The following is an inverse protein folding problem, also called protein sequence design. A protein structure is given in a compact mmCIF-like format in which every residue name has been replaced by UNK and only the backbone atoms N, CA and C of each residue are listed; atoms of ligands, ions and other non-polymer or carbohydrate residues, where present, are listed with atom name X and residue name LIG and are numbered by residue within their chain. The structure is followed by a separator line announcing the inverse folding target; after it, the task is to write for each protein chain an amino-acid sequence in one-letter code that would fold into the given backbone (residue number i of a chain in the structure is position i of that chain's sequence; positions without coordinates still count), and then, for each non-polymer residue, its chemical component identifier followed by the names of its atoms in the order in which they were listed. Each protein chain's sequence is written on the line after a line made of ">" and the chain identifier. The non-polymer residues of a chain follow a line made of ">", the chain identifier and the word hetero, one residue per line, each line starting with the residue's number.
data_IF_402543352942
#
_entry.id   IF_402543352942
#
_cell.length_a   1.000
_cell.length_b   1.000
_cell.length_c   1.000
_cell.angle_alpha   90.00
_cell.angle_beta   90.00
_cell.angle_gamma   90.00
#
_symmetry.space_group_name_H-M   'P 1'
#
loop_
_entity.id
_entity.type
_entity.pdbx_description
1 polymer ?
#
# COMPACT_ATOMS: atom_id res chain seq x y z
N UNK A 1 6.64 8.61 23.66
CA UNK A 1 6.64 9.20 22.02
C UNK A 1 5.91 7.78 21.76
N UNK A 2 6.04 5.83 21.86
CA UNK A 2 5.11 4.93 21.66
C UNK A 2 4.01 5.27 20.99
N UNK A 3 3.28 5.65 22.37
CA UNK A 3 2.26 5.59 21.84
C UNK A 3 1.58 6.85 21.16
N UNK A 4 2.01 7.66 20.70
CA UNK A 4 1.99 8.84 20.16
C UNK A 4 1.83 8.34 18.87
N UNK A 5 3.12 7.26 18.14
CA UNK A 5 3.40 6.89 16.58
C UNK A 5 2.02 5.60 16.70
N UNK A 6 2.12 4.73 17.66
CA UNK A 6 0.82 3.90 17.75
C UNK A 6 -0.28 4.64 17.46
N UNK A 7 -0.91 5.41 17.65
CA UNK A 7 -2.20 6.94 17.46
C UNK A 7 -1.90 7.49 15.69
N UNK A 8 -0.68 7.65 15.83
CA UNK A 8 -1.18 8.05 14.20
C UNK A 8 -0.90 7.10 13.23
N UNK A 9 -0.31 5.71 13.66
CA UNK A 9 -0.58 4.17 12.32
C UNK A 9 -1.86 4.26 12.79
N UNK A 10 -2.08 3.98 13.84
CA UNK A 10 -3.92 3.30 14.21
C UNK A 10 -4.88 4.56 13.27
N UNK A 11 -4.79 6.13 13.06
CA UNK A 11 -5.50 6.71 12.15
C UNK A 11 -4.95 6.68 10.72
N UNK A 12 -4.25 6.38 10.12
CA UNK A 12 -4.19 6.14 9.05
C UNK A 12 -4.73 5.18 8.80
N UNK A 13 -4.07 4.02 9.49
CA UNK A 13 -5.01 2.72 8.74
C UNK A 13 -6.72 2.51 8.81
N UNK A 14 -6.93 3.45 9.97
CA UNK A 14 -8.46 3.94 10.32
C UNK A 14 -9.06 4.93 9.00
N UNK A 15 -8.46 5.74 8.30
CA UNK A 15 -9.14 6.24 7.36
C UNK A 15 -8.82 6.09 6.19
N UNK A 16 -7.34 5.22 5.72
CA UNK A 16 -7.39 4.27 4.71
C UNK A 16 -8.02 2.98 4.38
N UNK A 17 -8.11 2.32 5.33
CA UNK A 17 -8.90 1.01 5.90
C UNK A 17 -10.12 1.04 5.11
N UNK A 18 -10.79 2.00 5.57
CA UNK A 18 -12.27 1.68 5.04
C UNK A 18 -12.02 1.68 2.92
N UNK A 19 -11.26 2.50 2.56
CA UNK A 19 -11.20 2.94 0.91
C UNK A 19 -10.39 1.45 0.74
N UNK A 20 -9.56 1.22 1.39
CA UNK A 20 -8.84 -0.18 0.92
C UNK A 20 -10.02 -1.28 0.74
N UNK A 21 -11.01 -1.66 2.09
CA UNK A 21 -11.60 -2.24 1.92
C UNK A 21 -12.67 -2.47 0.81
N UNK A 22 -13.35 -1.45 0.95
CA UNK A 22 -14.01 -0.82 -0.09
C UNK A 22 -13.59 -1.51 -1.94
N UNK A 23 -11.86 -0.85 -1.98
CA UNK A 23 -11.68 -1.76 -3.38
C UNK A 23 -10.89 -3.09 -3.32
N UNK A 24 -11.56 -4.05 -2.08
CA UNK A 24 -10.85 -4.84 -1.96
C UNK A 24 -12.30 -5.66 -2.79
N UNK A 25 -13.13 -5.59 -1.72
CA UNK A 25 -14.57 -6.21 -2.49
C UNK A 25 -15.23 -6.21 -3.61
N UNK A 26 -14.83 -4.73 -3.79
CA UNK A 26 -14.81 -4.05 -5.64
C UNK A 26 -14.47 -5.22 -6.50
N UNK A 27 -12.60 -5.18 -6.29
CA UNK A 27 -12.03 -5.95 -6.36
C UNK A 27 -12.16 -7.40 -6.61
N UNK A 28 -12.59 -8.02 -5.52
CA UNK A 28 -13.07 -9.16 -5.38
C UNK A 28 -14.35 -9.89 -6.61
N UNK A 29 -15.49 -8.80 -6.90
CA UNK A 29 -16.28 -8.85 -7.92
C UNK A 29 -16.28 -8.71 -9.08
N UNK A 30 -14.82 -8.12 -9.69
CA UNK A 30 -14.58 -7.86 -10.73
C UNK A 30 -13.38 -9.19 -11.33
N UNK A 31 -12.57 -9.66 -10.28
CA UNK A 31 -11.89 -10.93 -10.67
C UNK A 31 -12.61 -12.31 -10.53
N UNK A 32 -14.19 -12.36 -10.09
CA UNK A 32 -15.01 -13.69 -10.23
C UNK A 32 -14.77 -14.00 -11.50
N UNK A 33 -14.88 -12.93 -12.56
CA UNK A 33 -15.00 -13.11 -14.05
C UNK A 33 -13.67 -13.53 -15.29
N UNK A 34 -12.23 -13.06 -14.34
CA UNK A 34 -11.40 -13.05 -15.54
C UNK A 34 -9.90 -13.57 -14.90
N UNK A 35 -9.98 -14.72 -14.08
CA UNK A 35 -8.35 -14.96 -14.19
C UNK A 35 -7.40 -14.21 -13.16
N UNK A 36 -7.77 -13.10 -13.09
CA UNK A 36 -6.69 -11.95 -12.04
C UNK A 36 -6.80 -11.74 -10.89
N UNK A 37 -6.83 -13.59 -10.65
CA UNK A 37 -7.07 -13.89 -8.83
C UNK A 37 -5.75 -13.87 -8.35
N UNK A 38 -4.42 -13.68 -8.99
CA UNK A 38 -2.90 -13.14 -8.71
C UNK A 38 -2.46 -12.15 -8.04
N UNK A 39 -3.29 -10.73 -9.03
CA UNK A 39 -3.50 -9.49 -8.38
C UNK A 39 -4.07 -9.24 -7.73
N UNK A 40 -5.07 -9.41 -6.84
CA UNK A 40 -5.51 -9.61 -5.62
C UNK A 40 -4.25 -9.92 -3.90
N UNK A 41 -3.39 -10.96 -5.05
CA UNK A 41 -2.26 -10.91 -3.44
C UNK A 41 -1.22 -9.69 -3.28
N UNK A 42 -1.42 -9.06 -4.63
CA UNK A 42 -0.75 -7.63 -4.03
C UNK A 42 -1.40 -6.66 -2.64
N UNK A 43 -2.56 -6.48 -2.50
CA UNK A 43 -2.88 -6.09 -1.39
C UNK A 43 -2.54 -6.33 -0.29
N UNK A 44 -2.85 -7.81 -0.03
CA UNK A 44 -2.42 -8.17 1.78
C UNK A 44 -0.53 -8.68 1.55
N UNK A 45 -0.16 -8.70 0.69
CA UNK A 45 1.40 -8.47 0.55
C UNK A 45 1.75 -6.91 1.02
N UNK A 46 1.13 -6.02 0.25
CA UNK A 46 1.56 -4.89 0.76
C UNK A 46 1.02 -4.17 2.14
N UNK A 47 0.11 -4.83 2.70
CA UNK A 47 -0.44 -4.25 3.67
C UNK A 47 0.68 -4.84 4.62
N UNK A 48 0.94 -6.35 4.54
CA UNK A 48 1.75 -6.98 5.49
C UNK A 48 3.13 -6.11 5.84
N UNK A 49 3.51 -5.89 4.68
CA UNK A 49 4.75 -5.04 4.22
C UNK A 49 5.22 -3.52 5.12
N UNK A 50 3.68 -3.02 4.91
CA UNK A 50 3.50 -2.25 5.46
C UNK A 50 2.90 -2.26 7.01
N UNK A 51 2.40 -3.22 7.60
CA UNK A 51 2.67 -3.28 8.89
C UNK A 51 3.97 -3.68 9.53
N UNK A 52 4.45 -4.67 8.79
CA UNK A 52 5.81 -4.63 9.35
C UNK A 52 6.82 -3.43 9.45
N UNK A 53 7.25 -2.34 8.17
CA UNK A 53 7.22 -1.33 8.77
C UNK A 53 7.16 -0.26 9.90
N UNK A 54 5.76 -0.02 9.65
CA UNK A 54 4.84 0.67 10.96
C UNK A 54 4.98 -0.02 12.43
N UNK A 55 5.24 -1.39 12.47
CA UNK A 55 5.81 -2.15 13.86
C UNK A 55 7.22 -1.70 14.02
N UNK A 56 7.73 -1.84 13.00
CA UNK A 56 9.49 -1.53 13.29
C UNK A 56 9.84 0.04 13.55
N UNK A 57 8.53 0.58 13.23
CA UNK A 57 9.67 2.20 13.43
C UNK A 57 8.27 2.57 14.84
N UNK A 58 7.56 1.63 14.92
CA UNK A 58 6.70 1.78 16.42
C UNK A 58 7.98 1.61 17.50
N UNK A 59 8.51 0.33 17.83
CA UNK A 59 9.39 -0.20 18.15
C UNK A 59 11.26 0.56 17.92
N UNK A 60 11.18 1.78 17.30
CA UNK A 60 12.32 2.52 16.83
C UNK A 60 13.20 1.79 16.39
N UNK A 61 12.96 0.62 15.34
CA UNK A 61 13.94 -0.26 15.23
C UNK A 61 14.20 0.04 13.32
N UNK A 62 15.48 -0.19 12.75
CA UNK A 62 15.20 -0.04 11.51
C UNK A 62 15.46 -1.05 9.98
N UNK A 63 15.01 -1.09 9.99
CA UNK A 63 14.60 -2.67 8.47
C UNK A 63 15.95 -2.77 7.38
N UNK A 64 16.11 -1.08 6.89
CA UNK A 64 16.94 -1.13 5.70
C UNK A 64 16.41 -0.62 4.72
N UNK A 65 16.78 0.25 3.87
CA UNK A 65 16.57 0.78 2.33
C UNK A 65 16.40 -0.62 1.72
N UNK A 66 16.32 -1.72 1.67
CA UNK A 66 15.95 -3.14 0.63
C UNK A 66 14.90 -3.53 1.20
N UNK A 67 14.19 -3.00 2.20
CA UNK A 67 13.00 -3.23 3.29
C UNK A 67 11.36 -2.20 2.70
N UNK A 68 12.64 -0.96 3.01
CA UNK A 68 11.89 0.05 2.04
C UNK A 68 11.72 -0.26 0.88
N UNK A 69 12.31 -0.44 0.41
CA UNK A 69 12.22 -0.57 -1.56
C UNK A 69 10.94 -1.60 -1.57
N UNK A 70 11.16 -2.99 -1.31
CA UNK A 70 10.51 -3.83 -1.51
C UNK A 70 8.54 -3.01 -1.05
N UNK A 71 8.48 -2.70 0.26
CA UNK A 71 7.48 -2.27 1.00
C UNK A 71 6.67 -0.77 -0.27
N UNK A 72 7.72 -0.20 -0.51
CA UNK A 72 7.29 0.45 -1.56
C UNK A 72 6.89 0.00 -3.24
N UNK A 73 7.60 -1.14 -3.62
CA UNK A 73 7.49 -1.76 -5.21
C UNK A 73 5.68 -2.42 -4.67
N UNK A 74 5.37 -2.65 -3.79
CA UNK A 74 4.44 -4.06 -3.50
C UNK A 74 3.13 -2.82 -3.20
N UNK A 75 3.29 -1.52 -2.70
CA UNK A 75 2.84 -0.38 -2.42
C UNK A 75 2.11 0.17 -3.62
N UNK A 76 2.92 0.23 -4.89
CA UNK A 76 2.63 1.01 -5.96
C UNK A 76 2.40 -0.55 -6.66
N UNK A 77 2.40 -1.85 -7.06
CA UNK A 77 1.48 -2.83 -7.37
C UNK A 77 0.46 -2.79 -6.94
N UNK A 78 0.07 -2.62 -5.66
CA UNK A 78 -1.27 -2.76 -4.72
C UNK A 78 -2.42 -1.56 -5.46
N UNK A 79 -1.71 -0.26 -5.62
CA UNK A 79 -1.93 0.50 -5.83
C UNK A 79 -2.88 0.95 -7.74
N UNK A 80 -1.62 -0.48 -8.14
CA UNK A 80 -2.15 -0.64 -9.80
C UNK A 80 -3.16 -1.44 -9.83
N UNK A 81 -3.57 -2.29 -8.62
CA UNK A 81 -4.14 -3.66 -9.54
C UNK A 81 -5.19 -3.87 -9.21
N UNK A 82 -5.99 -2.39 -9.34
CA UNK A 82 -7.56 -2.03 -9.25
C UNK A 82 -8.08 -1.87 -10.46
N UNK A 83 -7.00 -0.71 -11.07
CA UNK A 83 -7.18 -0.18 -12.16
C UNK A 83 -7.03 -1.31 -13.70
N UNK A 84 -6.08 -1.75 -13.24
CA UNK A 84 -6.01 -3.15 -14.15
C UNK A 84 -6.39 -3.96 -14.16
N UNK A 85 -7.06 -4.50 -13.10
CA UNK A 85 -7.85 -5.52 -12.56
C UNK A 85 -9.38 -5.39 -13.42
N UNK A 86 -10.23 -4.38 -13.33
CA UNK A 86 -11.03 -3.37 -14.47
C UNK A 86 -10.65 -3.89 -15.66
N UNK A 87 -9.63 -3.40 -16.20
CA UNK A 87 -9.46 -3.42 -17.53
C UNK A 87 -9.09 -4.81 -18.17
N UNK A 88 -8.84 -5.72 -17.15
CA UNK A 88 -8.69 -7.27 -17.38
C UNK A 88 -10.00 -8.50 -17.51
N UNK A 89 -10.89 -7.21 -16.51
CA UNK A 89 -12.20 -7.91 -16.15
C UNK A 89 -12.95 -7.94 -17.54
N UNK A 90 -12.78 -7.66 -18.30
CA UNK A 90 -13.42 -7.41 -20.30
C UNK A 90 -15.19 -7.04 -20.07
N UNK A 91 -15.31 -6.52 -18.72
CA UNK A 91 -16.86 -6.04 -18.15
C UNK A 91 -16.78 -4.57 -19.06
N UNK A 92 -15.62 -3.84 -19.38
CA UNK A 92 -15.90 -2.49 -19.71
C UNK A 92 -14.33 -2.35 -20.01
N UNK A 93 -14.10 -1.86 -21.64
CA UNK A 93 -12.79 -1.24 -21.90
C UNK A 93 -12.60 0.00 -21.02
N UNK A 94 -12.13 0.44 -20.16
CA UNK A 94 -11.85 1.76 -19.54
C UNK A 94 -11.28 2.48 -20.92
N UNK A 95 -11.90 3.63 -20.74
CA UNK A 95 -10.60 4.55 -21.42
C UNK A 95 -9.60 5.31 -20.34
N UNK A 96 -8.71 6.24 -21.18
CA UNK A 96 -7.63 6.66 -20.46
C UNK A 96 -8.33 7.14 -19.11
N UNK A 97 -9.42 8.15 -19.53
CA UNK A 97 -9.67 9.03 -18.80
C UNK A 97 -10.29 8.36 -17.60
N UNK A 98 -11.16 7.31 -17.76
CA UNK A 98 -11.61 6.35 -16.50
C UNK A 98 -10.25 5.87 -15.60
N UNK A 99 -9.49 5.25 -16.39
CA UNK A 99 -8.32 4.37 -15.44
C UNK A 99 -7.81 5.42 -14.38
N UNK A 100 -7.43 6.61 -15.55
CA UNK A 100 -6.53 7.87 -14.53
C UNK A 100 -8.16 8.53 -13.29
N UNK A 101 -9.13 8.12 -13.25
CA UNK A 101 -10.00 8.68 -12.26
C UNK A 101 -10.23 7.71 -11.73
N UNK A 102 -10.50 6.31 -11.74
CA UNK A 102 -9.91 5.25 -10.75
C UNK A 102 -8.72 5.24 -9.95
N UNK A 103 -7.46 5.44 -10.63
CA UNK A 103 -6.09 5.73 -9.61
C UNK A 103 -6.15 6.87 -8.95
N UNK A 104 -6.97 7.93 -9.47
CA UNK A 104 -7.23 9.15 -8.80
C UNK A 104 -7.71 9.01 -7.23
N UNK A 105 -8.68 8.31 -7.71
CA UNK A 105 -9.62 7.85 -6.21
C UNK A 105 -9.09 6.56 -5.45
N UNK A 106 -8.59 5.94 -5.55
CA UNK A 106 -7.65 4.83 -5.20
C UNK A 106 -6.70 6.03 -4.02
N UNK A 107 -5.28 6.51 -5.09
CA UNK A 107 -5.07 6.80 -4.57
C UNK A 107 -5.09 8.13 -3.78
N UNK A 108 -6.36 8.70 -3.92
CA UNK A 108 -6.88 9.78 -2.35
C UNK A 108 -7.59 9.10 -1.24
N UNK A 109 -8.56 7.71 -1.57
CA UNK A 109 -8.80 6.86 -0.46
C UNK A 109 -7.92 6.37 0.08
N UNK A 110 -6.36 5.81 -0.21
CA UNK A 110 -5.53 5.55 0.96
C UNK A 110 -3.98 6.50 0.85
N UNK A 111 -4.34 8.00 0.16
CA UNK A 111 -3.29 9.18 0.76
C UNK A 111 -2.75 8.73 2.46
N UNK A 112 -3.38 8.50 3.28
CA UNK A 112 -3.05 8.91 4.73
C UNK A 112 -1.83 8.07 4.76
N UNK A 113 -2.49 6.73 4.33
CA UNK A 113 -1.34 5.57 4.57
C UNK A 113 -0.28 5.35 3.55
N UNK A 114 0.13 6.21 2.32
CA UNK A 114 1.04 6.19 1.40
C UNK A 114 1.79 7.21 1.92
N UNK A 115 0.93 8.22 2.41
CA UNK A 115 2.09 9.33 2.96
C UNK A 115 2.82 8.90 4.32
N UNK A 116 2.11 7.50 5.00
CA UNK A 116 3.10 7.28 6.07
C UNK A 116 3.85 6.41 5.77
N UNK A 117 3.67 5.50 4.71
CA UNK A 117 4.37 4.54 4.24
C UNK A 117 5.79 5.73 3.32
N UNK A 118 5.43 6.63 2.81
CA UNK A 118 6.50 7.13 2.15
C UNK A 118 8.10 7.93 3.47
N UNK A 119 7.12 8.10 4.65
CA UNK A 119 7.39 8.80 5.57
C UNK A 119 8.64 7.47 6.66
N UNK A 120 7.35 6.68 6.66
CA UNK A 120 8.43 4.69 6.96
C UNK A 120 9.81 4.50 5.89
N UNK A 121 9.33 4.65 4.46
CA UNK A 121 10.39 4.42 3.55
C UNK A 121 11.54 4.94 3.92
N UNK A 122 11.10 6.54 4.28
CA UNK A 122 12.56 7.63 4.57
C UNK A 122 13.07 6.93 5.44
N UNK A 123 12.19 6.89 7.03
CA UNK A 123 12.75 6.37 8.11
C UNK A 123 13.88 5.43 8.34
N UNK A 124 13.36 4.57 7.12
CA UNK A 124 13.82 3.38 7.51
C UNK A 124 15.34 3.81 6.00
N UNK A 125 15.49 4.18 5.29
CA UNK A 125 16.42 4.10 4.82
C UNK A 125 17.02 5.53 5.25
N UNK A 126 17.31 5.91 5.35
CA UNK A 126 18.06 7.23 6.24
C UNK A 126 19.13 6.67 7.53
N UNK A 127 17.99 5.86 7.97
CA UNK A 127 18.77 5.26 9.56
C UNK A 127 20.30 4.80 9.30
N UNK A 128 20.33 3.39 8.30
CA UNK A 128 21.52 2.88 8.22
C UNK A 128 22.60 3.22 7.47
N UNK A 129 22.36 4.71 7.64
CA UNK A 129 24.23 5.73 7.22
C UNK A 129 25.04 5.54 8.38
N UNK A 130 24.79 5.42 9.64
CA UNK A 130 25.18 5.56 10.82
C UNK A 130 25.91 4.30 11.59
N UNK A 131 25.53 3.08 11.12
CA UNK A 131 25.77 1.84 12.35
C UNK A 131 26.15 0.51 11.65
N UNK A 132 27.59 0.67 11.43
CA UNK A 132 28.59 -0.65 11.65
C UNK A 132 28.61 -1.42 10.25
N UNK A 133 29.37 -1.52 9.45
CA UNK A 133 30.84 -1.93 9.35
C UNK A 133 30.89 -2.91 10.44
N UNK A 134 31.57 -4.18 9.78
CA UNK A 134 31.90 -5.22 10.28
C UNK A 134 33.15 -4.90 11.16
#
# INVERSE_FOLDING_TARGET
>A
MYVLKLLVVILCYAMSGTGMLLMFFGGISAVSFAGGQSLLLFWPAALIAHIYLSLAWIESRTLGRRAACTAGALGIAGLLAFPVLLQISGKETLTPWQFLKFAALELLAVLPAMLLALYLSWYHSRRKSGQATH
#
